data_IF_625116377320
#
_entry.id   IF_625116377320
#
_cell.length_a   1.000
_cell.length_b   1.000
_cell.length_c   1.000
_cell.angle_alpha   90.00
_cell.angle_beta   90.00
_cell.angle_gamma   90.00
#
_symmetry.space_group_name_H-M   'P 1'
#
loop_
_entity.id
_entity.type
_entity.pdbx_description
1 polymer ?
#
# COMPACT_ATOMS: atom_id res chain seq x y z
N UNK A 1 -11.65 2.72 -26.53
CA UNK A 1 -9.94 2.00 -26.83
C UNK A 1 -10.03 0.85 -26.73
N UNK A 2 -8.74 0.26 -27.80
CA UNK A 2 -8.48 -0.71 -27.83
C UNK A 2 -7.89 -1.55 -26.49
N UNK A 3 -8.41 -3.62 -26.31
CA UNK A 3 -7.93 -3.65 -25.00
C UNK A 3 -6.37 -3.29 -24.70
N UNK A 4 -5.62 -3.54 -25.52
CA UNK A 4 -4.13 -3.12 -25.22
C UNK A 4 -3.77 -1.98 -24.79
N UNK A 5 -4.75 -1.05 -25.16
CA UNK A 5 -4.53 0.75 -25.01
C UNK A 5 -4.60 1.02 -23.52
N UNK A 6 -5.63 0.24 -22.95
CA UNK A 6 -6.52 0.18 -21.99
C UNK A 6 -5.26 -0.48 -20.91
N UNK A 7 -5.21 -1.84 -21.48
CA UNK A 7 -3.97 -2.41 -20.08
C UNK A 7 -2.85 -1.78 -20.46
N UNK A 8 -2.20 -0.89 -21.23
CA UNK A 8 -0.81 -0.12 -21.46
C UNK A 8 -0.92 1.00 -20.18
N UNK A 9 -2.24 1.94 -20.75
CA UNK A 9 -1.91 3.20 -19.71
C UNK A 9 -2.68 2.77 -18.18
N UNK A 10 -3.99 1.59 -18.29
CA UNK A 10 -3.81 1.37 -16.94
C UNK A 10 -2.83 0.93 -15.90
N UNK A 11 -2.11 0.15 -16.61
CA UNK A 11 -0.22 -0.31 -16.03
C UNK A 11 0.33 0.82 -15.10
N UNK A 12 0.27 2.54 -16.13
CA UNK A 12 0.31 3.86 -15.17
C UNK A 12 -0.33 4.20 -13.98
N UNK A 13 -1.27 3.38 -13.73
CA UNK A 13 -2.24 4.24 -12.81
C UNK A 13 -1.03 4.34 -11.26
N UNK A 14 -0.55 2.93 -11.54
CA UNK A 14 0.93 2.91 -9.77
C UNK A 14 1.49 4.35 -9.96
N UNK A 15 1.73 5.04 -10.68
CA UNK A 15 2.23 6.51 -11.11
C UNK A 15 1.30 7.48 -10.03
N UNK A 16 0.49 7.47 -10.72
CA UNK A 16 -0.69 8.32 -10.29
C UNK A 16 -1.40 8.18 -8.52
N UNK A 17 -0.83 6.90 -8.21
CA UNK A 17 -1.03 6.44 -7.19
C UNK A 17 0.26 6.56 -6.39
N UNK A 18 1.81 6.63 -6.75
CA UNK A 18 2.76 6.76 -5.75
C UNK A 18 2.78 8.38 -5.67
N UNK A 19 2.76 9.04 -7.03
CA UNK A 19 2.62 10.60 -6.24
C UNK A 19 1.70 10.90 -5.63
N UNK A 20 0.28 10.82 -5.66
CA UNK A 20 -0.73 11.31 -4.50
C UNK A 20 -0.41 10.90 -2.89
N UNK A 21 -0.09 9.63 -3.56
CA UNK A 21 0.60 8.96 -1.88
C UNK A 21 1.76 9.34 -0.92
N UNK A 22 2.58 9.94 -1.91
CA UNK A 22 3.82 10.54 -1.54
C UNK A 22 3.37 12.03 -1.10
N UNK A 23 2.50 13.03 -1.52
CA UNK A 23 1.84 13.88 -1.29
C UNK A 23 1.04 14.18 -0.11
N UNK A 24 0.51 13.21 -0.03
CA UNK A 24 -0.77 13.04 1.12
C UNK A 24 0.46 12.51 2.66
N UNK A 25 0.89 11.52 2.07
CA UNK A 25 2.50 11.68 3.68
C UNK A 25 3.02 12.50 4.15
N UNK A 26 3.32 13.46 3.21
CA UNK A 26 4.47 14.47 3.18
C UNK A 26 3.09 15.76 4.40
N UNK A 27 2.04 15.94 3.99
CA UNK A 27 1.20 16.47 4.52
C UNK A 27 0.62 15.90 5.97
N UNK A 28 0.24 15.16 5.49
CA UNK A 28 0.09 14.11 7.13
C UNK A 28 1.61 14.62 8.59
N UNK A 29 2.53 15.09 7.70
CA UNK A 29 3.69 15.65 8.63
C UNK A 29 4.11 14.21 9.04
N UNK A 30 5.78 14.33 10.50
CA UNK A 30 5.85 12.96 11.10
C UNK A 30 5.19 12.81 12.29
N UNK A 31 4.91 11.37 11.63
CA UNK A 31 3.77 10.75 12.87
C UNK A 31 4.44 10.45 13.85
N UNK A 32 3.82 10.23 15.29
CA UNK A 32 4.73 9.89 16.45
C UNK A 32 4.64 8.64 16.78
N UNK A 33 5.51 7.82 18.04
CA UNK A 33 6.01 6.67 17.72
C UNK A 33 4.66 6.47 18.96
N UNK A 34 4.69 4.48 18.52
CA UNK A 34 3.21 4.45 19.55
C UNK A 34 3.78 4.34 20.96
N UNK A 35 4.94 4.56 21.46
CA UNK A 35 5.44 4.89 22.94
C UNK A 35 5.24 6.02 23.70
N UNK A 36 5.01 7.29 22.59
CA UNK A 36 4.45 8.56 22.64
C UNK A 36 3.70 9.07 23.73
N UNK A 37 3.88 10.09 24.22
CA UNK A 37 2.77 10.34 25.67
C UNK A 37 1.07 10.97 24.94
N UNK A 38 0.09 10.60 25.65
CA UNK A 38 -1.15 11.00 25.15
C UNK A 38 -1.42 12.16 25.26
N UNK A 39 -0.44 13.37 25.19
CA UNK A 39 -0.06 14.60 25.20
C UNK A 39 0.36 14.82 23.70
N UNK A 40 2.08 13.96 23.95
CA UNK A 40 2.23 14.47 22.34
C UNK A 40 1.72 13.90 21.29
N UNK A 41 1.04 12.45 21.42
CA UNK A 41 -0.37 12.28 20.15
C UNK A 41 -1.54 13.30 20.00
N UNK A 42 -2.17 13.80 20.79
CA UNK A 42 -2.57 14.87 20.81
C UNK A 42 -2.33 15.97 20.30
N UNK A 43 -1.31 16.16 20.28
CA UNK A 43 -0.73 17.73 19.52
C UNK A 43 -0.26 17.25 18.37
N UNK A 44 0.20 15.67 18.30
CA UNK A 44 0.57 15.16 16.04
C UNK A 44 -0.84 15.81 15.66
N UNK A 45 -2.17 15.25 16.15
CA UNK A 45 -3.45 15.09 15.64
C UNK A 45 -3.53 17.55 15.43
N UNK A 46 -3.43 17.56 16.55
CA UNK A 46 -3.88 18.81 16.59
C UNK A 46 -2.98 20.00 15.53
N UNK A 47 -1.71 19.60 15.36
CA UNK A 47 -0.84 20.35 14.35
C UNK A 47 -1.03 20.14 13.08
N UNK A 48 -1.89 19.08 12.93
CA UNK A 48 -2.00 18.99 11.49
C UNK A 48 -2.77 17.94 10.83
N UNK A 49 -3.89 18.62 11.93
CA UNK A 49 -5.33 18.37 11.80
C UNK A 49 -5.85 18.15 9.78
N UNK A 50 -5.52 19.77 9.62
CA UNK A 50 -5.75 19.97 7.83
C UNK A 50 -4.89 19.14 6.74
N UNK A 51 -3.80 18.57 7.28
CA UNK A 51 -3.20 18.13 6.41
C UNK A 51 -3.32 16.37 6.62
N UNK A 52 -3.81 16.30 7.77
CA UNK A 52 -4.20 14.45 8.04
C UNK A 52 -5.36 14.23 7.30
N UNK A 53 -6.48 15.64 7.10
CA UNK A 53 -7.87 15.09 5.80
C UNK A 53 -7.37 15.19 4.59
N UNK A 54 -6.77 16.44 4.26
CA UNK A 54 -6.17 16.85 2.95
C UNK A 54 -5.46 14.72 2.40
N UNK A 55 -4.56 14.57 3.71
CA UNK A 55 -4.20 13.13 3.31
C UNK A 55 -4.84 12.31 3.13
N UNK A 56 -5.71 12.04 3.97
CA UNK A 56 -6.78 11.00 3.70
C UNK A 56 -7.97 10.71 2.40
N UNK A 57 -8.06 12.20 1.46
CA UNK A 57 -8.82 12.43 0.46
C UNK A 57 -7.95 12.31 -0.75
N UNK A 58 -6.57 12.71 -0.20
CA UNK A 58 -5.50 12.34 -1.44
C UNK A 58 -5.11 10.84 -1.58
N UNK A 59 -4.90 10.29 -0.70
CA UNK A 59 -5.10 8.74 -0.28
C UNK A 59 -6.05 7.91 -1.41
N UNK A 60 -7.54 8.55 -1.07
CA UNK A 60 -8.66 7.80 -1.33
C UNK A 60 -8.08 7.67 -3.19
N UNK A 61 -8.07 9.27 -3.48
CA UNK A 61 -7.89 9.12 -4.87
C UNK A 61 -6.82 8.52 -5.29
N UNK A 62 -5.79 8.43 -4.50
CA UNK A 62 -4.45 7.25 -4.89
C UNK A 62 -4.97 6.06 -5.49
N UNK A 63 -5.93 5.52 -4.32
CA UNK A 63 -6.74 4.46 -4.78
C UNK A 63 -7.12 3.82 -5.97
N UNK A 64 -8.15 5.08 -6.82
CA UNK A 64 -8.77 4.78 -7.80
C UNK A 64 -7.54 4.25 -9.04
N UNK A 65 -6.21 4.90 -9.05
CA UNK A 65 -5.08 4.79 -9.61
C UNK A 65 -4.40 3.09 -9.26
N UNK A 66 -4.16 2.98 -8.25
CA UNK A 66 -3.54 1.85 -7.64
C UNK A 66 -4.80 0.66 -8.05
N UNK A 67 -5.87 1.03 -8.05
CA UNK A 67 -7.22 -0.24 -8.45
C UNK A 67 -6.98 -0.46 -10.56
N UNK A 68 -6.82 0.51 -10.81
CA UNK A 68 -6.94 0.62 -12.24
C UNK A 68 -5.47 -0.41 -13.03
N UNK A 69 -4.79 0.23 -11.74
CA UNK A 69 -3.58 -0.48 -12.57
C UNK A 69 -3.47 -1.88 -12.03
N UNK A 70 -4.03 -2.35 -11.02
CA UNK A 70 -4.21 -3.69 -10.36
C UNK A 70 -5.23 -4.85 -11.60
N UNK A 71 -6.30 -3.98 -12.32
CA UNK A 71 -6.58 -4.42 -13.40
C UNK A 71 -5.78 -5.45 -14.57
N UNK A 72 -4.76 -4.00 -14.79
CA UNK A 72 -3.47 -4.70 -15.57
C UNK A 72 -2.84 -5.72 -14.98
N UNK A 73 -2.56 -5.66 -14.35
CA UNK A 73 -1.65 -6.59 -13.54
C UNK A 73 -2.45 -8.07 -13.34
N UNK A 74 -4.33 -8.09 -12.77
CA UNK A 74 -4.78 -9.60 -12.69
C UNK A 74 -5.11 -9.69 -14.16
N UNK A 75 -4.68 -8.97 -15.25
CA UNK A 75 -5.24 -9.35 -16.67
C UNK A 75 -3.88 -10.39 -17.08
N UNK A 76 -2.74 -9.54 -16.90
CA UNK A 76 -1.50 -10.10 -16.98
C UNK A 76 -1.13 -11.27 -16.35
N UNK A 77 -1.79 -11.60 -15.32
CA UNK A 77 -1.38 -12.65 -14.69
C UNK A 77 -2.38 -13.91 -14.79
N UNK A 78 -3.63 -13.68 -15.31
CA UNK A 78 -4.74 -14.47 -15.90
C UNK A 78 -4.42 -15.09 -17.14
N UNK A 79 -3.37 -14.18 -17.84
CA UNK A 79 -2.95 -15.07 -19.20
C UNK A 79 -1.37 -16.21 -19.15
N UNK A 80 -0.86 -15.18 -18.03
CA UNK A 80 0.56 -15.99 -18.23
C UNK A 80 0.08 -17.14 -17.10
N UNK A 81 -1.42 -17.68 -16.36
CA UNK A 81 -1.49 -18.93 -15.72
C UNK A 81 -2.25 -19.80 -16.96
N UNK A 82 -2.79 -19.14 -17.76
CA UNK A 82 -3.08 -20.24 -19.31
C UNK A 82 -4.49 -20.42 -18.70
N UNK A 83 -5.07 -19.42 -17.43
CA UNK A 83 -7.01 -19.92 -17.43
C UNK A 83 -7.16 -20.16 -15.81
N UNK A 84 -5.95 -20.81 -15.14
CA UNK A 84 -6.27 -21.29 -14.04
C UNK A 84 -6.78 -20.48 -12.89
N UNK A 85 -6.01 -19.48 -13.03
CA UNK A 85 -6.62 -18.00 -11.80
C UNK A 85 -5.76 -18.29 -10.47
N UNK A 86 -5.24 -18.99 -10.08
CA UNK A 86 -5.09 -19.54 -8.48
C UNK A 86 -3.70 -18.18 -8.07
N UNK A 87 -3.25 -17.77 -8.74
CA UNK A 87 -2.22 -17.06 -8.16
C UNK A 87 -2.96 -15.40 -8.67
N UNK A 88 -3.42 -15.17 -9.70
CA UNK A 88 -4.27 -14.26 -9.61
C UNK A 88 -5.38 -13.77 -8.65
N UNK A 89 -6.19 -15.27 -7.89
CA UNK A 89 -6.95 -15.01 -6.81
C UNK A 89 -6.41 -14.63 -6.04
N UNK A 90 -5.17 -15.06 -5.57
CA UNK A 90 -4.47 -14.70 -4.17
C UNK A 90 -4.13 -13.61 -3.99
N UNK A 91 -3.71 -12.77 -5.27
CA UNK A 91 -2.89 -11.74 -5.40
C UNK A 91 -4.33 -10.47 -5.16
N UNK A 92 -5.69 -11.10 -5.75
CA UNK A 92 -6.60 -9.76 -5.54
C UNK A 92 -7.20 -10.32 -4.21
N UNK A 93 -7.27 -11.34 -3.70
CA UNK A 93 -7.74 -10.73 -2.08
C UNK A 93 -6.34 -10.61 -1.20
N UNK A 94 -5.02 -10.81 -1.26
CA UNK A 94 -3.93 -9.90 -0.82
C UNK A 94 -4.38 -8.51 -0.96
N UNK A 95 -4.36 -7.82 -2.12
CA UNK A 95 -4.45 -6.67 -2.80
C UNK A 95 -5.71 -5.76 -1.63
N UNK A 96 -7.13 -6.56 -1.96
CA UNK A 96 -7.98 -6.11 -1.07
C UNK A 96 -7.63 -6.05 0.82
N UNK A 97 -7.47 -6.91 1.33
CA UNK A 97 -6.94 -6.84 2.21
C UNK A 97 -5.90 -6.24 2.73
N UNK A 98 -4.36 -5.67 2.28
CA UNK A 98 -3.91 -4.74 2.26
C UNK A 98 -4.28 -3.20 2.20
N UNK A 99 -5.66 -2.79 1.48
CA UNK A 99 -6.08 -1.68 0.73
C UNK A 99 -6.65 -1.36 1.63
N UNK A 100 -8.04 -2.26 2.27
CA UNK A 100 -8.91 -2.14 3.35
C UNK A 100 -8.19 -1.79 4.58
N UNK A 101 -7.04 -2.43 5.01
CA UNK A 101 -6.92 -2.08 6.01
C UNK A 101 -6.14 -0.73 6.25
N UNK A 102 -4.99 -0.40 5.16
CA UNK A 102 -4.33 0.47 5.25
C UNK A 102 -5.10 2.01 5.07
N UNK A 103 -6.62 1.68 3.81
CA UNK A 103 -7.44 2.86 4.08
C UNK A 103 -8.17 3.42 5.25
N UNK A 104 -8.46 1.91 5.91
CA UNK A 104 -9.36 1.92 7.12
C UNK A 104 -8.44 2.65 8.47
N UNK A 105 -7.03 2.45 8.45
CA UNK A 105 -6.07 2.95 9.64
C UNK A 105 -6.00 4.67 8.75
N UNK A 106 -6.21 5.31 7.56
CA UNK A 106 -6.08 6.08 7.51
C UNK A 106 -7.59 7.09 7.32
N UNK A 107 -8.19 6.67 7.27
CA UNK A 107 -9.71 6.78 7.65
C UNK A 107 -9.84 7.24 9.01
N UNK A 108 -9.37 6.19 10.40
CA UNK A 108 -9.69 6.82 11.98
C UNK A 108 -8.43 8.11 12.22
N UNK A 109 -7.38 8.01 11.34
CA UNK A 109 -6.28 9.35 11.64
C UNK A 109 -7.29 10.70 11.24
N UNK A 110 -7.66 10.24 9.92
CA UNK A 110 -8.64 11.69 9.74
C UNK A 110 -9.39 11.95 10.44
N UNK A 111 -10.30 11.15 11.00
CA UNK A 111 -11.76 11.31 11.83
C UNK A 111 -11.31 11.49 13.23
N UNK A 112 -9.65 11.45 13.57
CA UNK A 112 -9.14 11.78 14.84
C UNK A 112 -8.91 13.31 14.94
N UNK A 113 -8.27 13.15 13.52
CA UNK A 113 -7.54 14.80 13.70
C UNK A 113 -9.16 15.65 13.40
N UNK A 114 -10.28 15.45 12.61
CA UNK A 114 -11.28 16.20 12.78
C UNK A 114 -12.31 16.47 14.15
N UNK A 115 -11.83 15.57 14.86
CA UNK A 115 -12.44 15.59 16.12
C UNK A 115 -11.51 15.64 17.21
N UNK A 116 -10.21 16.42 17.07
CA UNK A 116 -9.46 16.67 18.20
C UNK A 116 -9.56 17.53 18.93
N UNK A 117 -10.66 18.37 18.56
CA UNK A 117 -10.64 19.25 19.91
C UNK A 117 -11.71 18.97 21.10
N UNK A 118 -12.52 17.56 20.91
CA UNK A 118 -13.30 16.77 21.32
C UNK A 118 -12.84 15.85 22.29
N UNK A 119 -11.58 14.86 21.49
CA UNK A 119 -10.89 13.82 22.07
C UNK A 119 -9.55 14.02 23.06
N UNK A 120 -9.23 15.22 23.13
CA UNK A 120 -7.75 15.59 22.85
C UNK A 120 -7.10 14.18 23.68
N UNK A 121 -6.50 14.35 25.35
CA UNK A 121 -5.46 12.69 24.84
C UNK A 121 -6.29 11.40 24.46
N UNK A 122 -7.91 11.79 24.83
CA UNK A 122 -8.20 10.54 24.45
C UNK A 122 -8.06 9.92 22.91
N UNK A 123 -7.40 11.31 21.99
CA UNK A 123 -7.21 10.57 20.84
C UNK A 123 -5.84 9.83 20.52
N UNK A 124 -5.29 8.99 21.83
CA UNK A 124 -4.20 8.55 21.88
C UNK A 124 -4.62 6.91 21.61
N UNK A 125 -6.30 6.40 21.82
CA UNK A 125 -6.67 5.22 21.78
C UNK A 125 -7.12 4.77 20.47
N UNK A 126 -7.12 6.26 19.60
CA UNK A 126 -7.72 6.27 18.14
C UNK A 126 -6.17 5.94 17.45
N UNK A 127 -5.28 6.69 17.93
CA UNK A 127 -3.73 6.40 17.13
C UNK A 127 -3.49 5.30 17.04
N UNK A 128 -3.53 3.96 18.37
CA UNK A 128 -3.31 2.85 18.53
C UNK A 128 -4.03 2.02 17.95
N UNK A 129 -5.67 2.21 17.89
CA UNK A 129 -6.36 1.47 17.14
C UNK A 129 -5.71 1.53 15.35
N UNK A 130 -5.31 2.59 14.83
CA UNK A 130 -4.85 2.78 13.59
C UNK A 130 -3.61 2.13 12.97
N UNK A 131 -2.80 2.42 14.10
CA UNK A 131 -1.44 2.00 14.35
C UNK A 131 -1.22 0.53 13.97
N UNK A 132 -2.40 0.09 14.51
CA UNK A 132 -2.60 -1.84 14.53
C UNK A 132 -3.54 -2.38 13.24
N UNK A 133 -4.49 -1.59 13.18
CA UNK A 133 -5.06 -1.55 11.36
C UNK A 133 -4.21 -1.34 10.37
N UNK A 134 -3.19 -0.36 10.60
CA UNK A 134 -2.25 -0.48 9.59
C UNK A 134 -1.77 -1.66 9.28
N UNK A 135 -0.82 -2.03 11.23
CA UNK A 135 0.10 -3.09 10.94
C UNK A 135 -0.37 -4.32 10.06
N UNK A 136 -2.21 -4.54 10.06
CA UNK A 136 -2.33 -5.55 9.04
C UNK A 136 -2.04 -5.54 7.59
N UNK A 137 -2.06 -4.68 6.97
CA UNK A 137 -1.50 -4.45 5.43
C UNK A 137 -0.48 -4.80 5.37
N UNK A 138 0.83 -5.04 5.99
CA UNK A 138 1.82 -5.91 5.52
C UNK A 138 1.52 -6.97 5.31
N UNK A 139 0.25 -8.06 5.86
CA UNK A 139 -0.23 -9.73 5.64
C UNK A 139 -0.77 -9.86 3.91
N UNK A 140 -1.51 -8.82 3.96
CA UNK A 140 -2.42 -8.49 2.98
C UNK A 140 -1.03 -8.48 1.86
N UNK A 141 0.24 -8.00 1.52
CA UNK A 141 0.52 -7.61 0.98
C UNK A 141 1.88 -9.00 0.93
N UNK A 142 1.89 -9.70 1.81
CA UNK A 142 2.82 -11.20 1.63
C UNK A 142 2.03 -12.20 0.92
N UNK A 143 0.48 -11.96 0.59
CA UNK A 143 -0.15 -12.81 -0.37
C UNK A 143 -0.41 -12.53 -1.93
N UNK A 144 -0.58 -10.69 -1.71
CA UNK A 144 -0.11 -10.10 -2.99
C UNK A 144 0.74 -9.86 -3.70
N UNK A 145 1.83 -9.21 -3.03
CA UNK A 145 3.49 -9.80 -3.65
C UNK A 145 3.85 -11.16 -3.57
N UNK A 146 3.69 -11.57 -2.77
CA UNK A 146 4.12 -13.30 -3.14
C UNK A 146 3.35 -14.16 -4.18
N UNK A 147 2.30 -14.11 -4.44
CA UNK A 147 1.36 -14.41 -5.47
C UNK A 147 1.97 -13.69 -6.86
N UNK A 148 2.20 -12.36 -7.59
CA UNK A 148 2.83 -12.22 -8.61
C UNK A 148 4.08 -12.88 -8.36
N UNK A 149 4.87 -12.69 -7.57
CA UNK A 149 6.41 -13.27 -7.36
C UNK A 149 6.74 -14.80 -8.02
N UNK A 150 5.77 -15.67 -7.35
CA UNK A 150 5.61 -16.48 -8.11
C UNK A 150 5.21 -17.29 -9.02
N UNK A 151 4.31 -16.20 -9.69
CA UNK A 151 4.52 -16.43 -10.67
C UNK A 151 5.63 -15.93 -11.89
N UNK A 152 5.57 -14.47 -11.31
CA UNK A 152 6.50 -14.39 -12.28
C UNK A 152 8.16 -14.94 -12.20
N UNK A 153 8.46 -15.95 -11.39
CA UNK A 153 9.38 -16.99 -11.17
C UNK A 153 9.42 -18.37 -11.87
N UNK A 154 8.03 -18.52 -12.19
CA UNK A 154 7.57 -19.99 -13.17
C UNK A 154 7.11 -19.51 -14.74
N UNK A 155 7.09 -18.27 -14.89
CA UNK A 155 6.52 -17.71 -16.45
C UNK A 155 7.47 -16.77 -16.72
N UNK A 156 7.46 -16.23 -18.16
CA UNK A 156 7.95 -15.11 -18.73
C UNK A 156 7.30 -13.95 -18.37
N UNK A 157 6.16 -13.88 -17.37
CA UNK A 157 5.39 -12.59 -17.33
C UNK A 157 5.97 -11.60 -16.69
N UNK A 158 6.84 -11.51 -15.97
CA UNK A 158 7.59 -10.47 -15.94
C UNK A 158 9.22 -11.11 -15.91
N UNK A 159 10.38 -10.06 -15.58
CA UNK A 159 11.84 -10.41 -15.61
C UNK A 159 12.08 -10.95 -14.33
N UNK A 160 12.89 -12.35 -14.03
CA UNK A 160 13.06 -13.01 -13.04
C UNK A 160 13.36 -12.37 -11.83
N UNK A 161 13.91 -11.00 -11.75
CA UNK A 161 14.51 -10.04 -11.05
C UNK A 161 13.59 -9.75 -10.23
N UNK A 162 12.23 -9.34 -11.19
CA UNK A 162 11.17 -8.63 -9.96
C UNK A 162 10.70 -9.58 -8.92
N UNK A 163 10.44 -11.18 -9.43
CA UNK A 163 10.15 -11.95 -9.00
C UNK A 163 11.29 -11.70 -7.15
N UNK A 164 12.49 -11.87 -7.20
CA UNK A 164 13.71 -11.67 -6.73
C UNK A 164 13.23 -10.90 -5.69
N UNK A 165 13.08 -9.40 -6.29
CA UNK A 165 12.68 -8.62 -5.46
C UNK A 165 11.51 -8.62 -4.53
N UNK A 166 10.21 -9.28 -5.23
CA UNK A 166 9.22 -9.16 -4.23
C UNK A 166 9.08 -10.04 -3.29
N UNK A 167 10.15 -11.42 -3.61
CA UNK A 167 10.62 -12.13 -2.26
C UNK A 167 11.30 -11.23 -1.59
N UNK A 168 11.88 -9.79 -1.46
CA UNK A 168 12.60 -9.38 0.01
C UNK A 168 11.38 -8.51 0.27
N UNK A 169 10.30 -7.74 -0.77
CA UNK A 169 9.10 -7.06 -0.12
C UNK A 169 8.25 -7.70 0.74
N UNK A 170 8.60 -9.33 0.41
CA UNK A 170 7.64 -10.48 1.03
C UNK A 170 7.98 -10.13 2.59
N UNK A 171 9.49 -10.84 2.75
CA UNK A 171 10.28 -10.74 3.56
C UNK A 171 10.23 -9.68 5.07
N UNK A 172 10.69 -8.41 4.62
CA UNK A 172 9.92 -6.73 4.87
C UNK A 172 9.18 -6.88 5.54
N UNK A 173 8.18 -6.93 4.58
CA UNK A 173 6.57 -6.87 5.09
C UNK A 173 5.95 -7.96 6.28
N UNK A 174 6.66 -9.12 6.14
CA UNK A 174 6.38 -10.41 7.62
C UNK A 174 6.95 -9.95 8.57
N UNK A 175 8.33 -9.01 8.04
CA UNK A 175 9.24 -8.73 9.98
C UNK A 175 8.17 -7.34 10.35
N UNK A 176 7.35 -6.78 9.37
CA UNK A 176 6.93 -5.24 9.72
C UNK A 176 5.69 -5.67 10.32
N UNK A 177 4.72 -7.01 10.37
CA UNK A 177 3.85 -7.28 10.80
C UNK A 177 3.75 -7.50 11.99
N UNK A 178 4.87 -7.93 12.94
CA UNK A 178 5.39 -7.94 13.74
C UNK A 178 5.32 -6.55 14.93
N UNK A 179 5.36 -5.64 14.29
CA UNK A 179 4.26 -4.44 15.00
C UNK A 179 3.28 -4.48 15.69
N UNK A 180 2.24 -5.65 15.00
CA UNK A 180 1.27 -5.85 15.72
C UNK A 180 0.96 -6.19 16.76
N UNK A 181 2.52 -7.16 17.65
CA UNK A 181 2.43 -7.62 19.14
C UNK A 181 3.75 -7.12 19.86
N UNK A 182 4.10 -5.66 19.18
CA UNK A 182 5.24 -5.28 19.89
C UNK A 182 5.71 -3.91 19.52
N UNK A 183 5.60 -3.04 20.71
CA UNK A 183 5.98 -1.62 20.50
C UNK A 183 7.14 -1.31 20.35
N UNK A 184 8.65 -2.25 19.82
CA UNK A 184 10.08 -1.99 19.87
C UNK A 184 10.15 -0.99 18.65
N UNK A 185 10.77 0.21 18.64
CA UNK A 185 11.37 1.06 18.08
C UNK A 185 12.25 0.08 16.29
N UNK A 186 12.56 -0.66 16.87
CA UNK A 186 13.01 -1.66 15.57
C UNK A 186 12.00 -1.64 14.55
N UNK A 187 10.50 -2.24 14.93
CA UNK A 187 9.55 -2.56 14.00
C UNK A 187 9.05 -1.24 13.46
N UNK A 188 9.15 -0.38 13.88
CA UNK A 188 8.60 1.45 13.55
C UNK A 188 9.75 1.43 11.78
N UNK A 189 11.03 0.96 11.89
CA UNK A 189 11.69 1.45 11.18
C UNK A 189 12.07 0.28 10.14
N UNK A 190 11.04 -1.06 10.44
CA UNK A 190 10.88 -1.74 9.55
C UNK A 190 9.66 -1.45 8.72
N UNK A 191 8.45 -1.24 9.23
CA UNK A 191 7.50 -0.71 8.95
C UNK A 191 7.66 0.86 7.47
N UNK A 192 8.45 1.43 7.70
CA UNK A 192 8.89 2.46 6.64
C UNK A 192 9.66 1.74 5.41
N UNK A 193 10.92 1.20 5.98
CA UNK A 193 11.24 0.15 4.49
C UNK A 193 10.69 -0.77 3.77
N UNK A 194 9.44 -1.45 4.40
CA UNK A 194 8.11 -2.08 3.49
C UNK A 194 7.28 -1.36 2.98
N UNK A 195 7.19 0.01 3.23
CA UNK A 195 5.97 0.92 2.95
C UNK A 195 7.17 1.53 1.48
N UNK A 196 8.46 1.74 1.76
CA UNK A 196 9.06 2.05 0.18
C UNK A 196 9.91 1.26 -0.45
N UNK A 197 9.84 -0.06 0.10
CA UNK A 197 10.55 -1.33 -0.78
C UNK A 197 9.03 -1.77 -1.53
N UNK A 198 7.83 -2.00 -0.79
CA UNK A 198 6.65 -2.11 -1.40
C UNK A 198 6.22 -0.84 -2.89
N UNK A 199 6.67 0.25 -2.58
CA UNK A 199 6.15 1.37 -3.47
C UNK A 199 7.12 1.33 -4.63
N UNK A 200 8.27 0.96 -4.44
CA UNK A 200 9.15 0.93 -5.30
C UNK A 200 8.62 -0.31 -6.41
N UNK A 201 8.50 -1.36 -5.86
CA UNK A 201 8.26 -2.61 -6.31
C UNK A 201 6.96 -2.95 -7.28
N UNK A 202 6.01 -2.29 -6.89
CA UNK A 202 4.96 -1.76 -7.79
C UNK A 202 4.71 -1.32 -8.93
N UNK A 203 6.10 0.16 -8.12
CA UNK A 203 6.14 0.90 -9.48
C UNK A 203 6.99 0.33 -10.50
N UNK A 204 7.81 -0.31 -10.13
CA UNK A 204 8.79 -1.43 -11.58
C UNK A 204 7.94 -2.23 -11.87
N UNK A 205 6.79 -2.60 -11.41
CA UNK A 205 5.87 -3.95 -11.80
C UNK A 205 5.25 -2.99 -13.34
N UNK A 206 4.36 -1.97 -12.80
CA UNK A 206 3.57 -1.11 -13.35
C UNK A 206 4.48 -0.96 -14.73
N UNK A 207 5.46 -0.23 -14.52
CA UNK A 207 6.53 0.01 -15.76
C UNK A 207 7.00 -0.89 -16.72
N UNK A 208 7.32 -1.93 -16.34
CA UNK A 208 7.09 -3.05 -17.15
C UNK A 208 6.11 -3.62 -17.59
N UNK A 209 4.97 -3.58 -17.19
CA UNK A 209 3.96 -4.31 -17.97
C UNK A 209 3.14 -2.76 -19.29
N UNK A 210 3.65 -1.72 -18.78
CA UNK A 210 3.73 -0.32 -19.66
C UNK A 210 4.64 -0.72 -20.98
N UNK A 211 5.73 -0.94 -20.57
CA UNK A 211 6.84 -1.33 -22.19
C UNK A 211 6.21 -2.58 -22.51
N UNK A 212 5.60 -3.75 -22.09
CA UNK A 212 5.11 -4.87 -22.72
C UNK A 212 4.02 -4.96 -23.07
N UNK A 213 3.12 -3.99 -23.49
CA UNK A 213 1.62 -4.08 -23.64
C UNK A 213 1.77 -3.51 -25.03
N UNK A 214 1.36 -4.59 -26.06
CA UNK A 214 1.42 -4.06 -27.74
C UNK A 214 1.39 -2.45 -28.05
N UNK A 215 2.38 -1.89 -28.55
CA UNK A 215 2.13 -0.77 -29.36
C UNK A 215 0.75 -0.33 -30.36
N UNK A 216 -0.43 0.07 -29.91
CA UNK A 216 -1.27 -0.22 -30.59
C UNK A 216 -0.60 0.76 -32.18
N UNK A 217 -0.33 -0.38 -32.87
CA UNK A 217 -0.50 0.68 -34.51
C UNK A 217 -1.48 1.08 -35.02
#
# INVERSE_FOLDING_TARGET
MNDAAEERYGALGVVWFVVLAVIGLVLAGSEPSRTDSAAEIAKYYADNDTGLQVGAFLAGLAIVGLVVWFGSVWRAMVRAEGGTSRLALIAAIGFVISTITAIGSIAIDAGTAAAIDQLGEGSAVFFQLSSVLFGFSPIGDVLFVGAISALAHRTEFLPKWTAKAGLVVVAVALVSSLSIASDAAFFEVFAIIAGVTWMLWILSVGILLYKQAPSSA
#
